data_IF_245728661123
#
_entry.id   IF_245728661123
#
_cell.length_a   1.000
_cell.length_b   1.000
_cell.length_c   1.000
_cell.angle_alpha   90.00
_cell.angle_beta   90.00
_cell.angle_gamma   90.00
#
_symmetry.space_group_name_H-M   'P 1'
#
loop_
_entity.id
_entity.type
_entity.pdbx_description
1 polymer ?
#
# COMPACT_ATOMS: atom_id res chain seq x y z
N UNK A 1 8.32 7.39 -25.68
CA UNK A 1 10.15 6.75 -26.70
C UNK A 1 10.54 6.13 -25.23
N UNK A 2 10.91 6.87 -24.43
CA UNK A 2 11.38 6.05 -22.81
C UNK A 2 11.53 4.81 -22.50
N UNK A 3 9.80 4.29 -22.83
CA UNK A 3 9.64 3.20 -22.33
C UNK A 3 9.91 1.92 -23.27
N UNK A 4 10.12 2.40 -24.69
CA UNK A 4 10.45 1.52 -25.52
C UNK A 4 12.46 1.33 -25.81
N UNK A 5 12.94 2.27 -24.94
CA UNK A 5 14.21 2.66 -25.21
C UNK A 5 14.70 1.09 -23.98
N UNK A 6 13.85 1.52 -22.37
CA UNK A 6 14.06 0.84 -21.53
C UNK A 6 13.80 -0.70 -21.99
N UNK A 7 12.63 -0.97 -22.64
CA UNK A 7 12.63 -2.37 -23.12
C UNK A 7 13.48 -3.20 -24.20
N UNK A 8 13.93 -2.10 -25.00
CA UNK A 8 15.44 -2.54 -25.72
C UNK A 8 16.53 -3.07 -24.91
N UNK A 9 16.43 -2.24 -23.96
CA UNK A 9 17.72 -2.66 -22.90
C UNK A 9 17.52 -4.11 -22.13
N UNK A 10 16.40 -4.00 -21.68
CA UNK A 10 15.81 -5.01 -21.02
C UNK A 10 16.00 -6.48 -21.73
N UNK A 11 15.68 -6.36 -23.21
CA UNK A 11 15.50 -7.69 -24.56
C UNK A 11 16.89 -7.90 -24.69
N UNK A 12 17.64 -6.75 -24.77
CA UNK A 12 19.37 -6.69 -25.18
C UNK A 12 20.40 -7.73 -24.55
N UNK A 13 20.14 -7.48 -22.99
CA UNK A 13 21.24 -7.50 -21.73
C UNK A 13 20.40 -8.62 -20.60
N UNK A 14 19.81 -9.60 -21.05
CA UNK A 14 18.72 -10.24 -20.49
C UNK A 14 18.64 -10.24 -18.78
N UNK A 15 18.89 -8.23 -18.43
CA UNK A 15 18.42 -7.77 -17.29
C UNK A 15 17.11 -8.39 -16.37
N UNK A 16 16.37 -9.30 -17.17
CA UNK A 16 15.01 -9.52 -16.39
C UNK A 16 15.48 -10.16 -15.92
N UNK A 17 15.92 -11.13 -15.92
CA UNK A 17 17.02 -12.67 -15.17
C UNK A 17 17.51 -12.20 -14.29
N UNK A 18 18.96 -11.27 -14.16
CA UNK A 18 19.59 -10.45 -13.04
C UNK A 18 18.68 -10.72 -12.26
N UNK A 19 17.60 -9.20 -12.16
CA UNK A 19 17.15 -8.40 -11.67
C UNK A 19 16.19 -9.68 -11.07
N UNK A 20 15.04 -10.84 -11.84
CA UNK A 20 14.75 -11.29 -10.77
C UNK A 20 15.40 -12.25 -9.85
N UNK A 21 16.49 -12.41 -10.34
CA UNK A 21 17.70 -13.13 -9.32
C UNK A 21 18.08 -12.77 -8.00
N UNK A 22 18.25 -11.03 -8.54
CA UNK A 22 18.38 -10.46 -7.36
C UNK A 22 17.12 -10.29 -6.37
N UNK A 23 15.96 -9.86 -6.86
CA UNK A 23 14.48 -9.85 -5.82
C UNK A 23 14.28 -11.46 -4.93
N UNK A 24 14.24 -11.86 -6.16
CA UNK A 24 13.94 -13.27 -4.81
C UNK A 24 15.00 -13.36 -4.07
N UNK A 25 16.84 -13.29 -3.87
CA UNK A 25 17.82 -13.29 -3.00
C UNK A 25 17.33 -12.40 -1.97
N UNK A 26 16.84 -11.51 -2.12
CA UNK A 26 16.27 -9.76 -1.61
C UNK A 26 15.10 -10.36 -0.49
N UNK A 27 14.22 -11.05 -1.24
CA UNK A 27 13.04 -11.60 -0.58
C UNK A 27 13.41 -12.68 0.63
N UNK A 28 14.24 -13.77 -0.17
CA UNK A 28 14.60 -14.78 1.31
C UNK A 28 15.92 -13.88 2.50
N UNK A 29 16.03 -12.79 1.81
CA UNK A 29 17.33 -12.16 3.28
C UNK A 29 16.10 -11.91 4.41
N UNK A 30 15.05 -11.21 3.24
CA UNK A 30 14.43 -10.06 4.43
C UNK A 30 13.51 -11.30 5.46
N UNK A 31 13.05 -12.96 4.86
CA UNK A 31 12.31 -13.78 5.34
C UNK A 31 13.03 -14.25 6.45
N UNK A 32 14.19 -14.09 6.44
CA UNK A 32 15.45 -14.39 7.14
C UNK A 32 15.84 -13.60 8.35
N UNK A 33 15.68 -12.45 8.21
CA UNK A 33 15.56 -11.34 9.27
C UNK A 33 14.39 -10.89 9.87
N UNK A 34 13.23 -11.49 9.02
CA UNK A 34 11.73 -11.57 10.03
C UNK A 34 11.82 -12.73 10.98
N UNK A 35 12.36 -13.68 10.23
CA UNK A 35 12.64 -15.39 11.48
C UNK A 35 13.64 -14.61 12.55
N UNK A 36 14.43 -14.05 12.38
CA UNK A 36 15.62 -13.82 13.55
C UNK A 36 14.58 -12.52 14.45
N UNK A 37 14.20 -11.67 13.83
CA UNK A 37 13.60 -10.84 14.63
C UNK A 37 12.00 -11.02 15.59
N UNK A 38 11.02 -12.30 14.61
CA UNK A 38 10.30 -12.60 15.62
C UNK A 38 10.39 -13.72 16.73
N UNK A 39 11.94 -14.08 16.58
CA UNK A 39 12.49 -15.53 17.84
C UNK A 39 13.17 -14.40 18.56
N UNK A 40 13.44 -13.23 18.25
CA UNK A 40 14.20 -12.71 19.14
C UNK A 40 13.10 -11.46 20.00
N UNK A 41 11.67 -11.42 19.56
CA UNK A 41 10.68 -11.14 20.27
C UNK A 41 9.91 -11.98 20.96
N UNK A 42 10.02 -13.24 21.04
CA UNK A 42 10.28 -14.31 21.40
C UNK A 42 10.39 -14.30 22.91
N UNK A 43 11.66 -14.37 22.87
CA UNK A 43 13.07 -14.58 24.12
C UNK A 43 12.65 -13.11 25.18
N UNK A 44 12.94 -12.29 25.09
CA UNK A 44 12.91 -11.19 26.06
C UNK A 44 13.30 -10.19 25.55
N UNK A 45 12.15 -9.29 24.52
CA UNK A 45 12.63 -7.94 23.84
C UNK A 45 12.58 -7.08 24.38
N UNK A 46 13.79 -6.14 24.57
CA UNK A 46 14.33 -5.14 25.15
C UNK A 46 14.51 -5.26 27.14
N UNK A 47 14.40 -6.36 27.46
CA UNK A 47 14.23 -6.84 29.02
C UNK A 47 12.62 -6.52 29.31
N UNK A 48 11.66 -6.20 28.86
CA UNK A 48 10.40 -6.26 28.93
C UNK A 48 9.96 -7.62 29.20
N UNK A 49 9.52 -8.05 30.55
CA UNK A 49 8.93 -8.88 30.96
C UNK A 49 7.43 -9.60 30.48
N UNK A 50 6.99 -9.88 28.96
CA UNK A 50 6.01 -10.05 28.40
C UNK A 50 5.47 -11.27 28.32
N UNK A 51 4.11 -11.35 28.49
CA UNK A 51 2.91 -12.69 28.68
C UNK A 51 4.08 -13.88 27.76
N UNK A 52 4.61 -14.78 28.39
CA UNK A 52 5.31 -15.64 28.30
C UNK A 52 4.58 -16.80 27.03
N UNK A 53 3.31 -17.16 27.31
CA UNK A 53 1.95 -18.06 26.79
C UNK A 53 1.87 -17.27 25.29
N UNK A 54 1.33 -16.25 25.14
CA UNK A 54 1.33 -15.43 23.79
C UNK A 54 2.15 -15.15 23.15
N UNK A 55 2.91 -14.20 23.71
CA UNK A 55 4.86 -14.55 22.93
C UNK A 55 4.62 -16.16 22.23
N UNK A 56 4.73 -16.70 22.77
CA UNK A 56 4.80 -18.53 22.34
C UNK A 56 4.31 -18.11 20.96
N UNK A 57 2.41 -18.32 21.67
CA UNK A 57 1.95 -18.54 20.31
C UNK A 57 1.95 -17.60 19.26
N UNK A 58 2.08 -16.30 19.39
CA UNK A 58 1.77 -15.60 18.36
C UNK A 58 3.53 -15.51 17.79
N UNK A 59 4.33 -15.89 17.89
CA UNK A 59 5.74 -16.64 17.69
C UNK A 59 5.29 -17.44 17.12
N UNK A 60 5.16 -18.64 17.09
CA UNK A 60 4.53 -19.58 16.22
C UNK A 60 3.72 -19.79 14.77
N UNK A 61 2.93 -18.95 15.17
CA UNK A 61 1.82 -18.34 13.93
C UNK A 61 2.84 -17.59 13.09
N UNK A 62 3.48 -16.51 13.54
CA UNK A 62 4.21 -15.89 12.53
C UNK A 62 5.73 -16.22 11.90
N UNK A 63 5.96 -17.39 13.15
CA UNK A 63 7.29 -18.22 12.18
C UNK A 63 6.49 -19.42 10.91
N UNK A 64 5.72 -19.74 11.27
CA UNK A 64 4.67 -20.91 10.51
C UNK A 64 4.05 -20.18 8.91
N UNK A 65 4.54 -18.73 8.96
CA UNK A 65 3.43 -18.18 7.61
C UNK A 65 4.76 -17.64 7.54
N UNK A 66 6.11 -17.48 7.77
CA UNK A 66 7.71 -17.02 6.85
C UNK A 66 7.56 -18.30 6.20
N UNK A 67 7.58 -19.53 7.15
CA UNK A 67 7.63 -20.70 6.72
C UNK A 67 6.80 -20.74 5.21
N UNK A 68 5.82 -20.42 5.10
CA UNK A 68 4.72 -20.67 3.94
C UNK A 68 5.00 -19.37 3.05
N UNK A 69 5.92 -18.49 3.68
CA UNK A 69 6.31 -17.62 2.71
C UNK A 69 7.63 -17.63 1.68
N UNK A 70 8.57 -18.74 2.45
CA UNK A 70 9.78 -19.07 1.63
C UNK A 70 9.03 -20.27 1.21
N UNK A 71 8.05 -21.34 1.36
CA UNK A 71 7.78 -22.20 0.07
C UNK A 71 7.03 -21.53 -1.43
N UNK A 72 6.04 -20.39 -0.97
CA UNK A 72 5.84 -19.35 -2.20
C UNK A 72 7.02 -19.04 -2.88
N UNK A 73 7.84 -18.46 -2.48
CA UNK A 73 9.15 -17.95 -3.03
C UNK A 73 9.80 -18.69 -4.07
N UNK A 74 10.11 -20.13 -3.28
CA UNK A 74 10.35 -20.59 -4.35
C UNK A 74 10.07 -21.54 -5.40
N UNK A 75 8.46 -21.48 -5.56
CA UNK A 75 7.48 -21.44 -6.67
C UNK A 75 7.63 -20.12 -7.61
N UNK A 76 7.76 -19.15 -7.32
CA UNK A 76 7.83 -17.45 -7.76
C UNK A 76 8.97 -17.51 -8.49
N UNK A 77 10.09 -18.26 -7.63
CA UNK A 77 11.76 -17.87 -8.57
C UNK A 77 11.67 -18.26 -9.86
N UNK A 78 11.57 -19.28 -10.75
CA UNK A 78 11.61 -19.43 -12.03
C UNK A 78 10.12 -18.77 -12.85
N UNK A 79 9.07 -18.31 -12.40
CA UNK A 79 8.50 -17.31 -12.83
C UNK A 79 8.68 -16.20 -12.76
N UNK A 80 9.58 -15.36 -11.64
CA UNK A 80 9.68 -13.83 -11.76
C UNK A 80 10.50 -13.47 -13.28
N UNK A 81 11.64 -14.36 -13.40
CA UNK A 81 12.36 -14.09 -14.90
C UNK A 81 11.11 -13.64 -16.09
N UNK A 82 10.42 -14.61 -15.86
CA UNK A 82 9.08 -13.91 -17.33
C UNK A 82 8.23 -13.14 -17.29
N UNK A 83 7.73 -12.95 -15.84
CA UNK A 83 7.08 -11.79 -15.05
C UNK A 83 7.61 -10.40 -15.48
N UNK A 84 9.31 -10.26 -14.90
CA UNK A 84 10.03 -9.02 -15.15
C UNK A 84 10.14 -9.07 -16.91
N UNK A 85 10.18 -10.02 -17.49
CA UNK A 85 10.53 -9.82 -19.14
C UNK A 85 9.06 -9.51 -20.00
N UNK A 86 7.95 -9.96 -19.41
CA UNK A 86 6.73 -9.55 -20.15
C UNK A 86 6.64 -8.26 -19.23
N UNK A 87 6.80 -7.59 -18.17
CA UNK A 87 6.56 -6.05 -18.02
C UNK A 87 7.63 -5.28 -19.04
N UNK A 88 8.75 -5.85 -19.22
CA UNK A 88 9.94 -5.04 -20.30
C UNK A 88 9.02 -4.62 -21.75
N UNK A 89 8.20 -5.82 -22.16
CA UNK A 89 6.96 -5.51 -23.54
C UNK A 89 6.14 -4.71 -23.35
N UNK A 90 5.59 -4.14 -22.17
CA UNK A 90 4.42 -3.22 -21.82
C UNK A 90 5.15 -1.99 -22.39
N UNK A 91 6.70 -1.70 -22.26
CA UNK A 91 7.09 -0.64 -22.23
C UNK A 91 6.61 0.06 -23.88
N UNK A 92 5.88 -0.37 -24.43
CA UNK A 92 5.38 -0.17 -26.11
C UNK A 92 4.54 0.74 -25.72
N UNK A 93 3.44 0.74 -24.32
CA UNK A 93 2.39 1.05 -23.82
C UNK A 93 3.01 2.76 -23.67
N UNK A 94 4.23 2.54 -23.23
CA UNK A 94 4.64 3.55 -22.19
C UNK A 94 5.61 3.35 -20.85
N UNK A 95 6.53 4.25 -20.56
CA UNK A 95 7.15 4.21 -19.27
C UNK A 95 6.47 4.04 -18.25
N UNK A 96 5.56 4.91 -18.03
CA UNK A 96 4.22 4.84 -17.02
C UNK A 96 3.49 3.39 -16.56
N UNK A 97 3.55 2.34 -18.11
CA UNK A 97 2.88 1.27 -17.72
C UNK A 97 3.54 0.26 -16.94
N UNK A 98 5.09 0.58 -17.35
CA UNK A 98 6.20 -0.21 -16.70
C UNK A 98 6.43 0.21 -15.36
N UNK A 99 6.49 1.03 -14.87
CA UNK A 99 6.23 1.40 -13.56
C UNK A 99 5.20 0.86 -12.76
N UNK A 100 3.77 1.01 -13.54
CA UNK A 100 2.72 0.43 -12.80
C UNK A 100 2.76 -0.84 -12.32
N UNK A 101 3.24 -1.48 -13.54
CA UNK A 101 3.71 -2.73 -13.54
C UNK A 101 4.80 -3.37 -12.76
N UNK A 102 5.75 -2.64 -12.46
CA UNK A 102 6.89 -2.90 -11.21
C UNK A 102 6.16 -2.85 -9.81
N UNK A 103 5.22 -1.64 -9.52
CA UNK A 103 4.84 -1.13 -7.83
C UNK A 103 3.59 -2.57 -7.58
N UNK A 104 3.17 -3.08 -8.74
CA UNK A 104 2.38 -4.42 -8.64
C UNK A 104 3.00 -5.71 -7.78
N UNK A 105 4.14 -5.72 -8.94
CA UNK A 105 5.27 -6.99 -8.19
C UNK A 105 5.75 -6.84 -7.09
N UNK A 106 5.96 -5.14 -6.59
CA UNK A 106 6.45 -5.13 -5.16
C UNK A 106 5.50 -5.24 -4.33
N UNK A 107 3.96 -4.66 -4.79
CA UNK A 107 2.86 -5.36 -3.75
C UNK A 107 3.10 -6.80 -3.79
N UNK A 108 3.09 -7.70 -4.54
CA UNK A 108 3.27 -8.73 -4.47
C UNK A 108 4.31 -9.50 -3.71
N UNK A 109 5.27 -9.07 -3.65
CA UNK A 109 6.60 -9.53 -3.29
C UNK A 109 6.77 -8.68 -1.55
N UNK A 110 6.26 -7.66 -1.24
CA UNK A 110 5.47 -7.36 0.05
C UNK A 110 4.53 -8.18 0.97
N UNK A 111 4.10 -8.65 0.23
CA UNK A 111 2.30 -9.43 0.71
C UNK A 111 2.51 -9.73 1.48
N UNK A 112 3.51 -10.62 2.37
CA UNK A 112 3.57 -11.22 3.83
C UNK A 112 3.69 -9.85 5.01
N UNK A 113 4.48 -9.26 4.88
CA UNK A 113 4.40 -8.37 5.53
C UNK A 113 3.00 -7.25 5.94
N UNK A 114 2.65 -7.26 4.45
CA UNK A 114 1.32 -6.60 4.87
C UNK A 114 0.49 -7.23 5.62
N UNK A 115 0.13 -8.90 5.48
CA UNK A 115 -0.61 -9.96 6.04
C UNK A 115 0.12 -10.13 7.83
N UNK A 116 1.48 -9.61 8.00
CA UNK A 116 1.79 -9.55 9.45
C UNK A 116 1.46 -8.09 10.43
N UNK A 117 1.24 -7.12 9.69
CA UNK A 117 0.67 -6.19 10.06
C UNK A 117 -0.60 -6.33 10.15
N UNK A 118 -1.78 -6.73 9.35
CA UNK A 118 -3.04 -6.74 9.15
C UNK A 118 -3.79 -7.56 10.40
N UNK A 119 -2.52 -8.69 10.82
CA UNK A 119 -2.87 -9.97 11.81
C UNK A 119 -2.35 -8.87 13.07
N UNK A 120 -1.73 -8.67 12.99
CA UNK A 120 -1.12 -7.61 14.65
C UNK A 120 -2.36 -6.71 14.73
N UNK A 121 -2.21 -5.70 14.13
CA UNK A 121 -3.44 -4.65 14.38
C UNK A 121 -5.14 -5.14 14.46
N UNK A 122 -5.16 -5.97 13.76
CA UNK A 122 -6.40 -7.00 13.85
C UNK A 122 -6.80 -7.46 15.71
N UNK A 123 -5.58 -8.27 16.13
CA UNK A 123 -5.59 -8.55 17.09
C UNK A 123 -4.84 -7.59 18.74
N UNK A 124 -4.49 -6.57 18.25
CA UNK A 124 -4.30 -5.20 19.01
C UNK A 124 -5.85 -4.67 19.10
N UNK A 125 -6.71 -4.21 18.45
CA UNK A 125 -8.11 -3.73 17.97
C UNK A 125 -8.55 -4.63 18.43
N UNK A 126 -8.60 -5.67 18.37
CA UNK A 126 -9.77 -6.45 19.23
C UNK A 126 -9.59 -6.61 20.96
N UNK A 127 -7.84 -6.39 21.14
CA UNK A 127 -7.90 -6.67 22.63
C UNK A 127 -8.19 -5.20 23.23
N UNK A 128 -8.00 -4.34 22.54
CA UNK A 128 -8.62 -2.65 22.79
C UNK A 128 -10.19 -2.69 22.98
N UNK A 129 -11.03 -3.04 22.55
CA UNK A 129 -12.79 -3.61 22.14
C UNK A 129 -12.88 -4.31 23.29
N UNK A 130 -12.01 -5.80 23.39
CA UNK A 130 -12.64 -5.76 24.49
C UNK A 130 -12.51 -5.29 25.85
N UNK A 131 -11.13 -5.15 26.16
CA UNK A 131 -11.02 -4.22 27.28
C UNK A 131 -12.06 -2.83 27.43
N UNK A 132 -12.34 -2.42 26.76
CA UNK A 132 -13.42 -1.46 26.39
C UNK A 132 -15.08 -1.86 26.64
N UNK A 133 -15.23 -3.14 26.37
CA UNK A 133 -16.65 -3.67 27.05
C UNK A 133 -16.52 -4.31 28.11
N UNK A 134 -15.25 -5.02 29.03
CA UNK A 134 -15.11 -5.20 30.45
C UNK A 134 -15.26 -4.10 30.88
N UNK A 135 -14.53 -3.21 30.75
CA UNK A 135 -14.26 -1.67 30.90
C UNK A 135 -16.14 -1.25 31.40
N UNK A 136 -17.02 -1.41 30.45
CA UNK A 136 -18.15 -0.90 30.37
C UNK A 136 -19.16 -1.61 31.26
N UNK A 137 -18.70 -3.26 31.21
CA UNK A 137 -19.15 -4.25 32.07
C UNK A 137 -18.81 -3.58 33.79
N UNK A 138 -17.94 -3.36 34.08
CA UNK A 138 -17.92 -2.89 35.70
C UNK A 138 -18.68 -1.45 35.98
N UNK A 139 -18.74 -0.72 34.94
CA UNK A 139 -20.03 0.55 35.07
C UNK A 139 -21.63 -0.18 35.23
N UNK A 140 -21.52 -1.34 35.30
CA UNK A 140 -23.22 -1.56 34.80
C UNK A 140 -23.75 -1.27 33.41
N UNK A 141 -22.65 -0.95 32.61
CA UNK A 141 -23.27 -0.29 31.16
C UNK A 141 -23.36 -1.58 30.39
N UNK A 142 -24.27 -1.80 29.35
CA UNK A 142 -24.59 -2.77 28.48
C UNK A 142 -25.41 -1.28 27.04
N UNK A 143 -24.54 -1.77 25.84
CA UNK A 143 -24.68 -0.96 24.47
C UNK A 143 -25.72 -1.82 23.80
N UNK A 144 -26.83 -1.32 23.68
CA UNK A 144 -28.11 -1.67 23.42
C UNK A 144 -28.13 -1.60 21.65
N UNK A 145 -28.00 -2.57 20.92
CA UNK A 145 -28.53 -2.80 19.67
C UNK A 145 -29.61 -2.14 18.99
N UNK A 146 -30.69 -2.45 19.51
CA UNK A 146 -31.76 -1.74 19.11
C UNK A 146 -32.09 -0.13 19.22
N UNK A 147 -31.40 0.37 20.39
CA UNK A 147 -31.74 1.83 20.72
C UNK A 147 -30.82 2.52 20.59
N UNK A 148 -29.43 2.15 20.47
CA UNK A 148 -27.70 2.89 20.18
C UNK A 148 -28.16 3.75 21.50
N UNK A 149 -28.08 3.00 22.47
CA UNK A 149 -27.81 3.66 23.53
C UNK A 149 -27.15 2.94 24.86
N UNK A 150 -26.50 3.44 25.42
CA UNK A 150 -26.04 2.48 26.82
C UNK A 150 -26.75 2.56 28.05
N UNK A 151 -27.29 1.65 28.13
CA UNK A 151 -28.75 1.37 29.51
C UNK A 151 -28.00 0.78 30.37
N UNK A 152 -28.22 0.84 31.86
CA UNK A 152 -27.63 0.85 32.61
C UNK A 152 -28.23 -0.95 33.21
N UNK A 153 -27.61 -1.81 33.45
CA UNK A 153 -27.85 -3.25 33.77
C UNK A 153 -27.34 -3.65 34.87
N UNK A 154 -28.05 -4.49 35.87
CA UNK A 154 -27.52 -5.21 37.03
C UNK A 154 -26.98 -6.21 37.01
N UNK A 155 -25.57 -6.88 36.81
CA UNK A 155 -25.07 -7.91 36.84
C UNK A 155 -24.94 -8.80 38.42
N UNK A 156 -25.03 -9.76 38.24
CA UNK A 156 -24.27 -10.68 39.18
C UNK A 156 -23.09 -10.73 39.48
N UNK A 157 -22.53 -10.61 41.01
CA UNK A 157 -21.22 -10.90 41.37
C UNK A 157 -20.39 -11.25 40.88
N UNK A 158 -20.73 -12.94 40.18
CA UNK A 158 -20.33 -14.01 39.78
C UNK A 158 -19.90 -13.44 38.73
N UNK A 159 -20.45 -13.01 37.89
CA UNK A 159 -20.39 -12.13 36.22
C UNK A 159 -19.50 -10.87 36.63
N UNK A 160 -19.22 -10.43 37.42
CA UNK A 160 -18.20 -9.24 37.70
C UNK A 160 -16.91 -9.82 38.30
N UNK A 161 -17.00 -10.78 38.72
CA UNK A 161 -15.61 -11.08 39.07
C UNK A 161 -14.98 -12.27 37.82
N UNK A 162 -15.87 -13.05 37.07
CA UNK A 162 -15.26 -13.70 35.86
C UNK A 162 -14.72 -12.36 34.81
N UNK A 163 -15.35 -10.82 34.63
CA UNK A 163 -15.28 -9.68 34.15
C UNK A 163 -13.60 -9.19 34.67
N UNK A 164 -13.84 -9.16 36.03
CA UNK A 164 -12.45 -8.69 36.34
C UNK A 164 -11.24 -9.40 35.53
N UNK A 165 -11.01 -11.24 36.08
CA UNK A 165 -10.89 -11.91 35.82
C UNK A 165 -9.61 -11.73 34.37
N UNK A 166 -10.94 -11.95 33.33
CA UNK A 166 -10.50 -11.71 31.68
C UNK A 166 -9.92 -10.33 31.68
N UNK A 167 -10.44 -9.28 32.61
CA UNK A 167 -9.84 -7.86 32.30
C UNK A 167 -8.47 -7.72 32.66
N UNK A 168 -8.06 -8.02 33.79
CA UNK A 168 -6.91 -8.31 34.28
C UNK A 168 -6.01 -9.32 32.93
N UNK A 169 -6.50 -10.30 32.59
CA UNK A 169 -5.36 -10.90 31.15
C UNK A 169 -5.47 -10.02 30.49
N UNK A 170 -6.35 -9.74 30.00
CA UNK A 170 -6.19 -8.64 28.83
C UNK A 170 -5.18 -7.94 28.77
N UNK A 171 -5.13 -6.89 29.79
CA UNK A 171 -4.62 -6.14 30.35
C UNK A 171 -3.46 -6.18 30.48
N UNK A 172 -2.80 -7.34 30.81
CA UNK A 172 -1.36 -8.03 31.10
C UNK A 172 -0.93 -8.44 30.32
N UNK A 173 -1.98 -8.79 29.14
CA UNK A 173 -1.48 -8.85 27.83
C UNK A 173 -1.16 -8.04 27.06
N UNK A 174 -1.68 -6.73 26.46
CA UNK A 174 -1.92 -5.86 25.75
C UNK A 174 -0.76 -5.25 25.53
N UNK A 175 0.33 -4.92 26.31
CA UNK A 175 1.84 -4.28 26.30
C UNK A 175 2.61 -5.39 25.17
N UNK A 176 2.32 -6.72 25.44
CA UNK A 176 2.98 -7.60 23.90
C UNK A 176 1.75 -7.59 22.60
N UNK A 177 0.63 -7.63 23.04
CA UNK A 177 0.36 -6.99 21.18
C UNK A 177 0.55 -5.95 20.51
N UNK A 178 0.72 -4.94 21.79
CA UNK A 178 1.00 -3.23 21.46
C UNK A 178 2.57 -3.84 20.34
N UNK A 179 3.94 -4.28 21.50
CA UNK A 179 4.71 -4.15 21.13
C UNK A 179 4.85 -4.90 19.37
N UNK A 180 4.44 -6.27 19.00
CA UNK A 180 3.79 -6.55 18.12
C UNK A 180 3.22 -6.13 16.94
N UNK A 181 2.44 -5.14 17.30
CA UNK A 181 1.83 -4.32 16.35
C UNK A 181 3.18 -2.87 15.68
N UNK A 182 3.52 -2.51 16.90
CA UNK A 182 4.40 -1.49 16.32
C UNK A 182 5.35 -2.21 15.31
N UNK A 183 6.45 -3.33 15.63
CA UNK A 183 7.11 -3.86 15.20
C UNK A 183 6.85 -4.20 13.47
N UNK A 184 5.39 -4.42 13.28
CA UNK A 184 4.98 -4.65 12.02
C UNK A 184 4.91 -3.42 11.24
N UNK A 185 4.37 -2.42 12.20
CA UNK A 185 4.07 -0.93 11.64
C UNK A 185 5.23 -0.85 10.84
N UNK A 186 6.25 -0.84 11.81
CA UNK A 186 7.76 -0.11 11.86
C UNK A 186 8.42 -0.82 10.17
N UNK A 187 7.92 -1.95 10.29
CA UNK A 187 8.63 -2.80 8.99
C UNK A 187 7.54 -2.66 7.76
N UNK A 188 6.43 -2.23 7.99
CA UNK A 188 5.68 -2.10 6.91
C UNK A 188 5.73 -0.05 6.24
N UNK A 189 6.39 0.34 7.09
CA UNK A 189 6.17 2.11 7.47
C UNK A 189 7.20 2.01 5.64
N UNK A 190 8.66 1.72 5.60
CA UNK A 190 9.28 1.76 4.49
C UNK A 190 8.94 1.12 3.01
N UNK A 191 7.77 0.38 3.22
CA UNK A 191 7.17 -0.55 1.75
C UNK A 191 6.08 0.62 1.43
N UNK A 192 5.40 1.07 2.34
CA UNK A 192 4.28 2.11 2.15
C UNK A 192 5.52 3.47 1.58
N UNK A 193 6.17 3.78 1.93
CA UNK A 193 7.12 4.75 1.10
C UNK A 193 7.40 4.38 0.30
N UNK A 194 7.85 3.45 -0.54
CA UNK A 194 8.39 2.79 -1.71
C UNK A 194 6.84 2.69 -2.50
N UNK A 195 6.28 2.38 -2.17
CA UNK A 195 4.59 2.62 -2.97
C UNK A 195 4.43 4.00 -3.28
N UNK A 196 4.60 4.78 -2.66
CA UNK A 196 4.49 6.19 -2.55
C UNK A 196 4.94 6.86 -3.39
N UNK A 197 6.52 6.49 -3.74
CA UNK A 197 7.46 7.26 -4.16
C UNK A 197 7.40 6.79 -5.83
N UNK A 198 7.18 5.09 -5.97
CA UNK A 198 6.79 5.11 -7.14
C UNK A 198 5.50 5.57 -7.93
N UNK A 199 4.19 5.85 -6.94
CA UNK A 199 3.04 6.67 -7.66
C UNK A 199 3.40 7.96 -7.48
N UNK A 200 3.94 8.52 -6.68
CA UNK A 200 4.64 9.97 -7.24
C UNK A 200 5.48 9.86 -8.35
N UNK A 201 6.31 9.20 -8.79
CA UNK A 201 7.32 9.23 -10.32
C UNK A 201 6.17 9.34 -11.30
N UNK A 202 5.43 7.87 -11.42
CA UNK A 202 3.97 8.11 -12.20
C UNK A 202 3.30 9.30 -12.28
N UNK A 203 2.88 10.06 -11.04
CA UNK A 203 2.41 10.83 -11.27
C UNK A 203 2.74 12.54 -11.78
N UNK A 204 3.73 12.50 -11.43
CA UNK A 204 4.87 13.47 -12.03
C UNK A 204 5.10 13.79 -13.52
N UNK A 205 5.04 12.40 -13.87
CA UNK A 205 5.70 12.06 -15.61
C UNK A 205 4.28 12.69 -16.29
N UNK A 206 2.98 12.32 -15.70
CA UNK A 206 2.05 12.28 -16.23
C UNK A 206 1.28 13.78 -16.36
N UNK A 207 1.71 14.73 -15.46
CA UNK A 207 1.39 15.61 -14.53
C UNK A 207 2.01 16.77 -15.64
N UNK A 208 3.59 16.27 -15.70
CA UNK A 208 4.44 16.89 -17.00
C UNK A 208 3.78 16.98 -18.69
N UNK A 209 3.47 17.57 -19.10
CA UNK A 209 3.10 17.81 -20.69
C UNK A 209 4.37 17.08 -21.35
N UNK A 210 5.36 16.45 -21.26
CA UNK A 210 6.56 15.81 -21.53
C UNK A 210 6.51 15.99 -23.24
N UNK A 211 5.54 15.68 -23.43
CA UNK A 211 5.76 15.64 -25.11
C UNK A 211 5.35 17.47 -25.57
N UNK A 212 4.79 17.90 -25.19
CA UNK A 212 4.54 19.50 -25.26
C UNK A 212 6.05 20.04 -25.41
N UNK A 213 6.67 19.75 -24.23
CA UNK A 213 8.14 20.19 -23.87
C UNK A 213 9.16 19.60 -24.96
N UNK A 214 9.14 18.31 -25.59
CA UNK A 214 10.22 17.91 -26.21
C UNK A 214 9.84 18.28 -27.40
N UNK A 215 8.43 18.60 -28.18
CA UNK A 215 7.76 19.06 -28.90
C UNK A 215 8.30 20.62 -29.20
N UNK A 216 7.77 20.93 -28.41
CA UNK A 216 8.81 23.05 -28.43
C UNK A 216 10.22 22.47 -28.39
N UNK A 217 11.06 21.43 -27.57
CA UNK A 217 12.70 21.65 -27.84
C UNK A 217 13.06 21.32 -29.42
N UNK A 218 11.97 20.25 -29.71
CA UNK A 218 12.59 19.86 -31.40
C UNK A 218 12.24 20.93 -31.89
N UNK A 219 11.12 21.46 -32.21
CA UNK A 219 10.54 22.30 -33.14
C UNK A 219 9.57 23.32 -32.83
N UNK A 220 10.89 24.82 -32.49
CA UNK A 220 10.30 26.01 -32.32
C UNK A 220 9.66 26.17 -33.14
N UNK A 221 9.27 26.55 -34.59
CA UNK A 221 8.48 27.05 -35.71
C UNK A 221 7.77 26.27 -36.24
N UNK A 222 6.80 25.24 -35.90
CA UNK A 222 5.73 24.40 -35.86
C UNK A 222 4.60 24.38 -34.94
N UNK A 223 5.00 25.41 -33.55
CA UNK A 223 3.94 25.98 -33.25
C UNK A 223 3.64 26.81 -33.12
N UNK A 224 2.95 27.00 -35.35
CA UNK A 224 2.29 27.64 -35.72
C UNK A 224 0.83 27.94 -35.90
N UNK A 225 0.44 28.42 -34.72
CA UNK A 225 -1.19 28.94 -33.75
C UNK A 225 -1.28 30.53 -34.11
N UNK A 226 -0.33 31.18 -35.34
CA UNK A 226 -1.41 32.37 -36.06
C UNK A 226 -3.03 31.60 -36.61
N UNK A 227 -3.81 31.82 -35.56
CA UNK A 227 -4.74 31.95 -36.02
C UNK A 227 -5.11 33.27 -37.07
N UNK A 228 -4.62 33.11 -38.52
CA UNK A 228 -5.33 34.92 -38.98
C UNK A 228 -6.86 34.63 -38.65
N UNK A 229 -7.28 35.64 -38.42
CA UNK A 229 -8.81 36.19 -38.33
C UNK A 229 -9.05 36.82 -39.44
N UNK A 230 -9.11 36.52 -40.61
CA UNK A 230 -9.42 36.97 -41.70
C UNK A 230 -10.81 37.71 -41.57
N UNK A 231 -11.06 39.43 -40.97
CA UNK A 231 -12.41 39.94 -40.85
C UNK A 231 -13.18 39.70 -42.31
N UNK A 232 -14.56 39.27 -42.35
CA UNK A 232 -15.27 38.98 -43.39
C UNK A 232 -15.80 41.00 -43.56
N UNK A 233 -15.43 41.23 -44.34
CA UNK A 233 -16.23 42.56 -44.62
C UNK A 233 -17.76 42.39 -44.29
N UNK A 234 -18.13 43.36 -43.50
CA UNK A 234 -19.63 43.95 -42.81
C UNK A 234 -20.36 44.22 -44.40
N UNK A 235 -21.00 43.19 -44.50
CA UNK A 235 -22.38 43.81 -45.29
C UNK A 235 -23.06 45.24 -44.64
N UNK A 236 -22.65 46.39 -45.28
CA UNK A 236 -23.50 47.53 -45.57
C UNK A 236 -24.67 47.59 -45.73
N UNK A 237 -25.64 47.54 -45.17
CA UNK A 237 -26.78 47.94 -45.15
C UNK A 237 -26.99 49.58 -45.78
N UNK A 238 -26.90 49.13 -47.14
CA UNK A 238 -27.34 50.59 -48.14
C UNK A 238 -28.49 50.50 -48.02
N UNK A 239 -29.11 51.48 -47.25
CA UNK A 239 -30.38 52.26 -47.43
C UNK A 239 -30.09 53.02 -48.42
N UNK A 240 -30.99 53.72 -49.14
CA UNK A 240 -30.56 54.90 -50.35
C UNK A 240 -31.76 54.63 -51.54
N UNK A 241 -33.05 54.75 -51.07
CA UNK A 241 -33.48 56.34 -51.21
C UNK A 241 -34.67 56.48 -52.76
N UNK A 242 -35.40 56.13 -52.95
CA UNK A 242 -36.03 56.90 -53.98
C UNK A 242 -37.69 57.64 -53.28
N UNK A 243 -36.73 59.02 -53.30
CA UNK A 243 -37.86 60.12 -53.21
C UNK A 243 -38.33 60.80 -54.99
N UNK A 244 -39.12 60.75 -55.39
CA UNK A 244 -39.61 61.17 -56.95
C UNK A 244 -40.70 62.35 -56.31
N UNK A 245 -39.87 63.90 -56.48
CA UNK A 245 -41.40 64.86 -56.59
C UNK A 245 -41.25 64.97 -58.41
N UNK A 246 -42.80 65.14 -58.63
CA UNK A 246 -43.10 65.83 -59.44
C UNK A 246 -44.40 65.20 -59.79
#
# INVERSE_FOLDING_TARGET
>A
MIGMMVMYLFIHNSLSDQLGAHIITWAYAVADYLYTLVTWLMGAPAGLKLNKQLTEFLGHFFLYHIYLWKRYLGILQPVLGSVLWSASLLGVLGFTAQLCFLRDVLSMMTLHIYCFYVYAARLYQFQVYALSAFWRLFRGKKWNILRQRLDSVRYNVDQLFLGTLLFTILLFTLPTSALYYVVFTMLRLPVLIAHQVFYKIVQTVDMLPLYSVVMWLINSGTMSGDALFTSLPQKSSNTSQYFHYR
#
